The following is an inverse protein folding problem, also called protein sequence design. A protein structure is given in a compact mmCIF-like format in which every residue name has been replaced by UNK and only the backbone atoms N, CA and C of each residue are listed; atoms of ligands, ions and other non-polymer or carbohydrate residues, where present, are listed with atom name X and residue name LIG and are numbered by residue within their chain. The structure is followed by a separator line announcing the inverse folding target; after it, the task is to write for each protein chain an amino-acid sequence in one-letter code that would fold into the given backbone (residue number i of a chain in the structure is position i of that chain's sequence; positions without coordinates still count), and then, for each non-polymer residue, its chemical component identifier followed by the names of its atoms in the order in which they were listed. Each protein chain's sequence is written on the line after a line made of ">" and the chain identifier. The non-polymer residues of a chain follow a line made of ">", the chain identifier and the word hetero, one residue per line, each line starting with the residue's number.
data_IF_121846700668
#
_entry.id   IF_121846700668
#
_cell.length_a   1.000
_cell.length_b   1.000
_cell.length_c   1.000
_cell.angle_alpha   90.00
_cell.angle_beta   90.00
_cell.angle_gamma   90.00
#
_symmetry.space_group_name_H-M   'P 1'
#
loop_
_entity.id
_entity.type
_entity.pdbx_description
1 polymer ?
#
# COMPACT_ATOMS: atom_id res chain seq x y z
N UNK A 1 -0.08 5.40 -14.74
CA UNK A 1 -0.79 4.87 -14.33
C UNK A 1 -0.67 3.63 -14.58
N UNK A 2 0.29 2.92 -15.56
CA UNK A 2 -0.15 1.55 -15.66
C UNK A 2 0.84 1.20 -14.50
N UNK A 3 2.43 1.61 -14.60
CA UNK A 3 3.22 1.64 -13.06
C UNK A 3 2.56 1.23 -11.29
N UNK A 4 1.59 2.60 -11.89
CA UNK A 4 1.18 2.42 -10.14
C UNK A 4 0.26 1.50 -10.10
N UNK A 5 -0.31 1.10 -10.67
CA UNK A 5 -1.23 -0.73 -10.93
C UNK A 5 -0.14 -1.93 -10.83
N UNK A 6 1.01 -1.85 -11.55
CA UNK A 6 1.60 -2.80 -11.21
C UNK A 6 2.74 -2.67 -10.01
N UNK A 7 2.49 -1.66 -9.47
CA UNK A 7 3.50 -1.40 -8.02
C UNK A 7 1.93 -2.10 -7.17
N UNK A 8 1.17 -1.87 -7.42
CA UNK A 8 -0.30 -2.03 -6.50
C UNK A 8 -0.60 -3.81 -6.56
N UNK A 9 -0.22 -4.56 -8.12
CA UNK A 9 0.01 -5.90 -8.19
C UNK A 9 0.67 -6.85 -7.54
N UNK A 10 1.76 -6.06 -7.28
CA UNK A 10 2.94 -6.34 -6.52
C UNK A 10 3.03 -6.49 -4.79
N UNK A 11 2.27 -5.22 -4.63
CA UNK A 11 1.92 -5.28 -3.50
C UNK A 11 1.17 -6.27 -2.91
N UNK A 12 -0.07 -6.46 -3.23
CA UNK A 12 -0.77 -7.79 -3.10
C UNK A 12 -0.41 -8.88 -3.19
N UNK A 13 0.53 -9.51 -3.99
CA UNK A 13 1.47 -10.42 -4.18
C UNK A 13 2.25 -10.72 -3.20
N UNK A 14 2.63 -9.35 -2.50
CA UNK A 14 3.81 -9.81 -1.26
C UNK A 14 2.63 -9.67 0.28
N UNK A 15 1.20 -9.18 -0.62
CA UNK A 15 0.74 -8.88 1.31
C UNK A 15 -0.02 -10.64 1.49
N UNK A 16 -0.50 -10.84 0.42
CA UNK A 16 -0.86 -12.76 0.52
C UNK A 16 0.18 -13.17 0.99
N UNK A 17 1.42 -13.42 0.54
CA UNK A 17 2.62 -13.78 1.05
C UNK A 17 2.58 -13.68 2.27
N UNK A 18 2.48 -12.53 2.64
CA UNK A 18 2.93 -12.12 4.24
C UNK A 18 2.13 -12.59 5.37
N UNK A 19 0.24 -12.78 4.61
CA UNK A 19 -0.89 -13.20 5.24
C UNK A 19 -0.47 -14.81 5.54
N UNK A 20 -0.28 -15.49 4.33
CA UNK A 20 -0.14 -16.81 4.54
C UNK A 20 1.05 -17.34 5.70
N UNK A 21 2.33 -16.65 5.51
CA UNK A 21 3.17 -16.58 6.00
C UNK A 21 3.30 -16.51 7.61
N UNK A 22 2.18 -15.57 7.94
CA UNK A 22 1.80 -15.34 9.70
C UNK A 22 0.72 -16.42 9.89
N UNK A 23 -0.04 -16.91 8.95
CA UNK A 23 -0.96 -17.85 9.80
C UNK A 23 -0.37 -19.07 9.77
N UNK A 24 0.91 -19.81 9.12
CA UNK A 24 1.55 -20.42 9.81
C UNK A 24 2.31 -20.30 11.01
N UNK A 25 2.64 -19.23 11.93
CA UNK A 25 3.01 -18.79 13.07
C UNK A 25 2.29 -19.08 13.87
N UNK A 26 2.75 -20.45 14.76
CA UNK A 26 2.12 -20.94 16.04
C UNK A 26 1.59 -19.96 16.92
N UNK A 27 0.33 -20.12 17.70
CA UNK A 27 -0.24 -18.96 18.10
C UNK A 27 -0.47 -17.39 17.90
N UNK A 28 -0.68 -17.83 16.43
CA UNK A 28 -0.82 -16.03 15.59
C UNK A 28 -2.52 -16.04 15.63
N UNK A 29 -3.07 -15.39 16.39
CA UNK A 29 -4.76 -14.67 16.16
C UNK A 29 -5.44 -15.04 15.06
N UNK A 30 -6.37 -16.03 14.87
CA UNK A 30 -7.12 -16.20 13.54
C UNK A 30 -8.72 -16.36 13.77
N UNK A 31 -9.37 -16.03 12.79
CA UNK A 31 -8.80 -15.12 11.51
C UNK A 31 -8.28 -14.19 11.00
N UNK A 32 -7.12 -14.11 10.22
CA UNK A 32 -6.54 -12.76 10.28
C UNK A 32 -6.86 -12.11 9.11
N UNK A 33 -7.24 -10.63 9.42
CA UNK A 33 -8.06 -9.90 8.72
C UNK A 33 -7.09 -9.28 7.18
N UNK A 34 -8.15 -8.74 6.65
CA UNK A 34 -7.48 -8.76 5.26
C UNK A 34 -6.10 -7.61 5.61
N UNK A 35 -4.68 -7.75 4.51
CA UNK A 35 -3.91 -6.67 4.84
C UNK A 35 -4.26 -5.66 4.00
N UNK A 36 -3.96 -4.59 4.68
CA UNK A 36 -4.53 -2.84 4.05
C UNK A 36 -3.38 -2.22 3.21
N UNK A 37 -3.67 -2.39 1.82
CA UNK A 37 -2.43 -1.57 1.36
C UNK A 37 -3.15 0.01 1.26
N UNK A 38 -1.70 0.83 1.39
CA UNK A 38 -1.99 1.93 0.79
C UNK A 38 -1.88 2.90 -0.23
N UNK A 39 -2.69 3.13 -1.05
CA UNK A 39 -1.97 3.74 -2.40
C UNK A 39 -2.43 5.16 -2.38
N UNK A 40 -1.76 5.97 -3.34
CA UNK A 40 -1.94 7.35 -3.77
C UNK A 40 -2.52 7.20 -4.83
N UNK A 41 -2.65 6.75 -5.86
CA UNK A 41 -2.97 6.44 -7.17
C UNK A 41 -4.41 5.84 -7.58
N UNK A 42 -5.92 7.35 -7.32
CA UNK A 42 -7.06 6.84 -7.22
C UNK A 42 -6.91 6.00 -8.63
N UNK A 43 -6.46 6.08 -9.81
CA UNK A 43 -6.65 5.48 -10.74
C UNK A 43 -6.31 3.93 -10.41
N UNK A 44 -5.35 3.54 -9.78
CA UNK A 44 -4.86 2.34 -9.97
C UNK A 44 -6.02 1.88 -9.14
N UNK A 45 -6.62 2.20 -8.01
CA UNK A 45 -7.58 1.62 -6.54
C UNK A 45 -8.73 1.40 -7.77
N UNK A 46 -9.44 2.22 -8.59
CA UNK A 46 -10.48 2.64 -9.18
C UNK A 46 -10.19 1.12 -10.26
N UNK A 47 -9.30 1.16 -10.82
CA UNK A 47 -8.81 -0.38 -11.97
C UNK A 47 -8.74 -1.11 -11.06
N UNK A 48 -8.17 -1.57 -9.84
CA UNK A 48 -8.58 -2.66 -9.21
C UNK A 48 -9.82 -3.21 -8.52
N UNK A 49 -10.64 -2.10 -8.47
CA UNK A 49 -12.02 -2.11 -8.04
C UNK A 49 -12.64 -2.69 -9.06
N UNK A 50 -12.54 -2.22 -10.36
CA UNK A 50 -13.38 -2.42 -11.94
C UNK A 50 -13.84 -4.17 -12.02
N UNK A 51 -15.20 -4.42 -11.83
CA UNK A 51 -15.69 -5.73 -12.53
C UNK A 51 -14.81 -6.13 -13.51
N UNK A 52 -14.92 -5.43 -14.97
CA UNK A 52 -14.46 -5.24 -16.16
C UNK A 52 -13.54 -5.10 -16.41
N UNK A 53 -12.58 -5.37 -17.21
CA UNK A 53 -11.31 -4.87 -18.34
C UNK A 53 -11.28 -4.71 -19.50
N UNK A 54 -11.37 -3.55 -20.08
CA UNK A 54 -11.77 -3.63 -21.46
C UNK A 54 -9.89 -3.21 -22.60
N UNK A 55 -9.14 -2.71 -21.67
CA UNK A 55 -7.82 -2.94 -21.98
C UNK A 55 -7.02 -3.84 -23.03
N UNK A 56 -6.94 -3.85 -24.07
CA UNK A 56 -6.44 -4.94 -24.76
C UNK A 56 -5.03 -5.48 -24.17
N UNK A 57 -4.51 -5.21 -23.66
CA UNK A 57 -3.08 -5.82 -23.09
C UNK A 57 -3.41 -7.01 -22.34
N UNK A 58 -2.60 -8.65 -22.36
CA UNK A 58 -3.42 -9.17 -22.01
C UNK A 58 -2.38 -9.14 -20.50
N UNK A 59 -1.23 -8.79 -20.53
CA UNK A 59 -0.41 -8.81 -19.24
C UNK A 59 -0.97 -8.23 -18.33
N UNK A 60 -1.61 -6.79 -18.86
CA UNK A 60 -2.32 -6.10 -17.50
C UNK A 60 -3.30 -6.74 -16.97
N UNK A 61 -4.15 -7.16 -18.14
CA UNK A 61 -5.56 -7.88 -18.00
C UNK A 61 -5.12 -9.15 -17.18
N UNK A 62 -4.20 -9.73 -16.85
CA UNK A 62 -3.71 -11.15 -16.01
C UNK A 62 -3.56 -10.41 -14.49
N UNK A 63 -2.70 -9.50 -14.15
CA UNK A 63 -2.63 -8.49 -12.82
C UNK A 63 -3.94 -8.00 -12.52
N UNK A 64 -4.90 -7.40 -13.46
CA UNK A 64 -6.11 -7.04 -12.89
C UNK A 64 -6.85 -8.12 -12.01
N UNK A 65 -6.87 -9.31 -12.98
CA UNK A 65 -7.74 -10.32 -12.31
C UNK A 65 -6.92 -11.18 -11.17
N UNK A 66 -5.43 -11.11 -10.83
CA UNK A 66 -4.85 -11.11 -9.55
C UNK A 66 -5.12 -10.22 -8.56
N UNK A 67 -5.33 -8.70 -8.72
CA UNK A 67 -5.62 -8.52 -7.70
C UNK A 67 -7.11 -8.17 -7.85
N UNK A 68 -8.25 -8.36 -8.38
CA UNK A 68 -9.59 -8.38 -8.09
C UNK A 68 -9.89 -9.63 -7.58
N UNK A 69 -8.98 -11.23 -7.80
CA UNK A 69 -9.27 -12.14 -6.78
C UNK A 69 -8.58 -11.73 -5.35
N UNK A 70 -7.94 -11.20 -5.17
CA UNK A 70 -6.97 -11.16 -3.68
C UNK A 70 -8.40 -9.97 -3.44
N UNK A 71 -8.63 -8.58 -4.00
CA UNK A 71 -9.49 -8.05 -3.13
C UNK A 71 -11.35 -9.17 -2.63
N UNK A 72 -11.68 -9.80 -4.05
CA UNK A 72 -12.70 -10.47 -3.54
C UNK A 72 -12.77 -11.63 -2.47
N UNK A 73 -11.60 -11.98 -2.56
CA UNK A 73 -11.75 -12.67 -0.82
C UNK A 73 -10.80 -12.45 0.28
N UNK A 74 -11.19 -11.36 0.14
CA UNK A 74 -10.38 -9.94 1.52
C UNK A 74 -9.29 -10.36 1.80
N UNK A 75 -8.33 -10.85 1.71
CA UNK A 75 -6.77 -11.34 1.71
C UNK A 75 -6.52 -9.78 1.85
N UNK A 76 -6.80 -9.09 0.84
CA UNK A 76 -5.95 -7.20 0.78
C UNK A 76 -7.35 -6.30 1.18
N UNK A 77 -7.41 -5.03 1.56
CA UNK A 77 -8.03 -4.07 1.04
C UNK A 77 -7.18 -2.88 0.61
N UNK A 78 -7.74 -2.02 0.01
CA UNK A 78 -6.84 -0.91 -0.90
C UNK A 78 -7.70 0.28 0.08
N UNK A 79 -6.56 1.00 0.19
CA UNK A 79 -7.35 2.52 0.74
C UNK A 79 -6.35 4.02 0.27
N UNK A 80 -6.97 4.37 -0.17
CA UNK A 80 -6.77 5.71 -0.57
C UNK A 80 -5.54 6.38 0.54
N UNK A 81 -4.64 6.79 0.36
CA UNK A 81 -3.35 7.50 1.40
C UNK A 81 -3.19 9.04 0.45
N UNK A 82 -2.93 10.27 1.07
CA UNK A 82 -2.53 11.27 -0.22
C UNK A 82 -0.91 11.18 -0.65
N UNK A 83 -0.95 11.67 -1.43
CA UNK A 83 0.73 11.74 -1.71
C UNK A 83 1.44 11.82 -1.05
N UNK A 84 1.78 13.07 -0.50
CA UNK A 84 2.78 13.69 0.82
C UNK A 84 2.48 12.71 2.32
N UNK A 85 1.67 12.13 2.24
CA UNK A 85 1.36 11.08 3.69
C UNK A 85 1.86 9.60 3.40
N UNK A 86 1.95 9.29 2.19
CA UNK A 86 2.69 7.97 1.65
C UNK A 86 3.51 7.37 1.84
N UNK A 87 4.06 6.85 2.90
CA UNK A 87 5.84 6.99 3.66
C UNK A 87 6.22 5.86 2.48
N UNK A 88 5.63 5.58 1.75
CA UNK A 88 6.76 4.18 0.49
C UNK A 88 7.30 5.47 -0.64
N UNK A 89 6.67 6.19 -0.78
CA UNK A 89 6.78 7.23 -1.40
C UNK A 89 8.42 7.60 -1.90
N UNK A 90 9.52 8.15 -1.50
CA UNK A 90 10.58 7.74 -1.52
C UNK A 90 11.70 6.54 -1.67
N UNK A 91 10.79 5.40 -1.89
CA UNK A 91 11.26 4.36 -2.57
C UNK A 91 10.85 4.03 -4.19
N UNK A 92 10.28 5.42 -4.38
CA UNK A 92 9.69 5.12 -6.19
C UNK A 92 9.51 6.49 -6.49
N UNK A 93 10.17 7.00 -5.73
CA UNK A 93 9.37 8.59 -6.47
C UNK A 93 11.00 9.50 -6.27
N UNK A 94 11.35 10.82 -6.56
CA UNK A 94 12.27 11.77 -6.13
C UNK A 94 11.19 12.54 -5.29
N UNK A 95 11.56 12.98 -4.17
CA UNK A 95 10.99 13.77 -2.85
C UNK A 95 11.92 15.26 -2.95
N UNK A 96 11.48 15.61 -2.60
CA UNK A 96 11.51 17.32 -1.82
C UNK A 96 12.34 16.86 -0.50
N UNK A 97 13.32 17.70 0.17
CA UNK A 97 13.97 17.55 1.28
C UNK A 97 12.67 17.43 2.42
N UNK A 98 12.21 18.05 2.78
CA UNK A 98 11.01 18.16 3.41
C UNK A 98 10.12 17.03 3.06
N UNK A 99 10.02 16.26 2.21
CA UNK A 99 9.56 15.09 2.07
C UNK A 99 9.83 13.80 2.12
N UNK A 100 11.21 13.56 1.97
CA UNK A 100 12.10 12.72 2.85
C UNK A 100 11.96 12.88 4.06
N UNK A 101 12.24 14.03 4.71
CA UNK A 101 11.63 14.12 6.52
C UNK A 101 10.57 13.88 7.15
N UNK A 102 9.40 14.25 6.38
CA UNK A 102 8.43 14.00 6.80
C UNK A 102 8.46 12.03 6.52
N UNK A 103 8.21 11.33 5.38
CA UNK A 103 8.18 10.02 5.55
C UNK A 103 8.98 9.25 6.22
N UNK A 104 10.19 10.25 6.35
CA UNK A 104 11.37 9.80 7.01
C UNK A 104 11.05 9.15 8.53
N UNK A 105 10.58 10.28 9.33
CA UNK A 105 9.62 10.22 10.09
C UNK A 105 8.60 9.06 10.45
N UNK A 106 7.55 9.46 9.50
CA UNK A 106 6.93 8.26 9.76
C UNK A 106 7.15 6.80 9.21
N UNK A 107 8.10 6.20 8.63
CA UNK A 107 8.56 5.22 8.49
C UNK A 107 9.66 4.89 10.07
N UNK A 108 9.60 5.54 11.28
CA UNK A 108 10.92 4.87 12.13
C UNK A 108 12.24 5.31 11.54
N UNK A 109 12.71 6.14 10.84
CA UNK A 109 14.36 6.00 10.44
C UNK A 109 14.74 7.57 11.23
N UNK A 110 13.48 8.38 11.74
CA UNK A 110 13.86 9.44 12.72
C UNK A 110 13.08 9.04 13.92
N UNK A 111 13.74 9.76 15.02
CA UNK A 111 12.78 9.99 16.03
C UNK A 111 12.00 10.98 15.89
N UNK A 112 11.02 10.73 16.27
CA UNK A 112 10.24 11.79 16.64
C UNK A 112 9.87 13.18 17.66
N UNK A 113 10.43 14.11 16.96
CA UNK A 113 10.66 15.14 17.95
C UNK A 113 9.27 15.48 18.42
N UNK A 114 9.37 15.27 19.75
CA UNK A 114 8.17 15.39 20.80
C UNK A 114 8.34 17.05 20.78
N UNK A 115 7.01 17.88 19.97
CA UNK A 115 6.82 18.98 20.54
C UNK A 115 6.23 19.08 21.93
N UNK A 116 7.17 19.21 22.71
CA UNK A 116 7.59 19.82 24.32
C UNK A 116 8.26 20.85 24.26
N UNK A 117 7.39 22.15 23.42
CA UNK A 117 7.55 23.42 23.93
C UNK A 117 6.94 24.32 25.08
N UNK A 118 7.58 23.55 26.19
CA UNK A 118 7.04 24.21 27.25
C UNK A 118 7.36 25.70 26.90
N UNK A 119 6.01 26.50 26.90
CA UNK A 119 6.13 28.21 27.60
C UNK A 119 6.43 28.29 28.29
N UNK A 120 7.73 28.58 28.80
CA UNK A 120 8.64 29.29 29.87
C UNK A 120 7.84 30.59 30.05
N UNK A 121 6.35 30.86 31.02
CA UNK A 121 5.90 32.26 31.24
C UNK A 121 7.09 32.36 32.63
#
# INVERSE_FOLDING_TARGET
>A
MESEFIILDKAGEEAEWLRNFLEDIPYWPKPMAAVCIHCDSQAAIGRAGSMMYNDKSSYIRRRHNTIRELLSSEIITVDYVKSNDNVSNPLTKGLSREGVERTSKGMGLRPRTSQHGGNFT
#
